data_IF_333682430458
#
_entry.id   IF_333682430458
#
_cell.length_a   1.000
_cell.length_b   1.000
_cell.length_c   1.000
_cell.angle_alpha   90.00
_cell.angle_beta   90.00
_cell.angle_gamma   90.00
#
_symmetry.space_group_name_H-M   'P 1'
#
loop_
_entity.id
_entity.type
_entity.pdbx_description
1 polymer ?
#
# COMPACT_ATOMS: atom_id res chain seq x y z
N UNK A 1 -13.53 72.25 -32.68
CA UNK A 1 -12.09 73.38 -32.85
C UNK A 1 -11.09 71.93 -32.88
N UNK A 2 -10.60 72.09 -34.18
CA UNK A 2 -9.34 71.19 -35.10
C UNK A 2 -8.05 70.97 -34.51
N UNK A 3 -7.22 69.98 -34.20
CA UNK A 3 -5.72 69.68 -34.33
C UNK A 3 -5.91 67.97 -33.87
N UNK A 4 -4.90 67.52 -34.26
CA UNK A 4 -4.10 67.57 -35.56
C UNK A 4 -3.50 66.21 -35.80
N UNK A 5 -3.32 65.85 -36.90
CA UNK A 5 -2.82 64.21 -37.41
C UNK A 5 -1.18 64.90 -37.68
N UNK A 6 -0.48 63.38 -37.21
CA UNK A 6 1.03 63.07 -36.81
C UNK A 6 0.66 61.62 -37.55
N UNK A 7 0.95 60.90 -38.84
CA UNK A 7 2.07 60.21 -38.75
C UNK A 7 3.14 59.18 -38.37
N UNK A 8 3.30 58.32 -37.85
CA UNK A 8 3.56 56.91 -39.06
C UNK A 8 4.47 55.89 -38.63
N UNK A 9 4.54 54.93 -39.02
CA UNK A 9 5.83 53.54 -38.45
C UNK A 9 5.49 53.19 -37.43
N UNK A 10 5.26 52.08 -37.36
CA UNK A 10 5.37 50.41 -38.14
C UNK A 10 6.82 50.50 -37.12
N UNK A 11 5.99 48.77 -36.51
CA UNK A 11 7.46 47.40 -36.43
C UNK A 11 6.37 46.45 -36.01
N UNK A 12 6.42 45.37 -36.94
CA UNK A 12 6.42 43.96 -36.06
C UNK A 12 7.00 43.29 -35.09
N UNK A 13 6.06 42.43 -34.64
CA UNK A 13 6.52 41.33 -34.16
C UNK A 13 7.15 41.22 -32.50
N UNK A 14 6.65 40.29 -31.48
CA UNK A 14 6.79 39.49 -31.25
C UNK A 14 5.76 38.81 -30.35
N UNK A 15 4.61 38.04 -29.92
CA UNK A 15 3.87 37.55 -28.98
C UNK A 15 5.00 36.26 -28.05
N UNK A 16 5.43 37.24 -27.19
CA UNK A 16 5.90 36.53 -25.90
C UNK A 16 4.98 35.88 -25.45
N UNK A 17 4.37 34.83 -25.29
CA UNK A 17 3.84 33.75 -24.67
C UNK A 17 4.60 33.12 -23.47
N UNK A 18 4.55 34.00 -22.11
CA UNK A 18 4.78 33.24 -21.14
C UNK A 18 4.50 32.59 -20.97
N UNK A 19 4.21 31.54 -21.51
CA UNK A 19 3.81 29.88 -20.44
C UNK A 19 5.32 29.21 -20.26
N UNK A 20 5.00 29.84 -18.82
CA UNK A 20 6.50 29.67 -17.39
C UNK A 20 5.48 28.23 -16.76
N UNK A 21 5.76 27.09 -18.21
CA UNK A 21 4.86 26.05 -17.49
C UNK A 21 6.04 25.02 -16.48
N UNK A 22 5.29 24.39 -15.80
CA UNK A 22 6.21 23.78 -14.20
C UNK A 22 7.70 23.13 -15.10
N UNK A 23 8.69 23.50 -13.92
CA UNK A 23 9.56 22.33 -13.36
C UNK A 23 9.07 22.26 -12.12
N UNK A 24 8.56 21.35 -11.91
CA UNK A 24 8.18 20.85 -10.83
C UNK A 24 9.04 19.97 -10.54
N UNK A 25 10.59 20.18 -10.22
CA UNK A 25 11.31 19.51 -9.92
C UNK A 25 10.99 19.19 -7.54
N UNK A 26 10.02 18.13 -8.03
CA UNK A 26 9.48 17.66 -6.99
C UNK A 26 9.86 16.22 -6.74
N UNK A 27 11.25 15.85 -7.33
CA UNK A 27 11.56 14.22 -7.64
C UNK A 27 12.81 14.52 -7.50
N UNK A 28 13.65 14.95 -6.28
CA UNK A 28 14.96 14.61 -5.78
C UNK A 28 15.06 14.62 -4.22
N UNK A 29 14.36 14.53 -3.61
CA UNK A 29 14.86 14.06 -2.05
C UNK A 29 13.63 13.73 -1.66
N UNK A 30 12.73 12.41 -1.92
CA UNK A 30 11.62 11.72 -1.42
C UNK A 30 12.35 10.90 -0.47
N UNK A 31 12.45 10.85 0.78
CA UNK A 31 13.08 10.24 2.03
C UNK A 31 11.67 8.48 2.10
N UNK A 32 11.56 7.85 2.87
CA UNK A 32 10.34 6.74 3.25
C UNK A 32 8.97 7.74 3.19
N UNK A 33 8.23 7.40 2.72
CA UNK A 33 6.66 7.98 3.17
C UNK A 33 5.68 7.46 2.82
N UNK A 34 4.81 7.53 3.38
CA UNK A 34 3.52 6.79 3.43
C UNK A 34 2.42 7.76 2.31
N UNK A 35 1.50 6.70 1.57
CA UNK A 35 0.56 7.49 0.79
C UNK A 35 -0.65 7.87 1.24
N UNK A 36 -1.34 8.64 1.11
CA UNK A 36 -2.50 9.22 1.87
C UNK A 36 -3.70 8.76 1.16
N UNK A 37 -4.61 8.21 1.75
CA UNK A 37 -6.27 7.54 0.83
C UNK A 37 -6.05 6.02 0.06
N UNK A 38 -5.24 5.11 0.46
CA UNK A 38 -4.72 3.75 0.12
C UNK A 38 -5.82 3.11 0.79
N UNK A 39 -6.14 2.35 -0.60
CA UNK A 39 -7.62 1.68 -0.13
C UNK A 39 -6.99 0.42 0.30
N UNK A 40 -7.99 -0.81 0.86
CA UNK A 40 -7.89 -2.12 0.78
C UNK A 40 -7.80 -2.83 -0.33
N UNK A 41 -8.50 -2.39 -1.11
CA UNK A 41 -8.89 -2.72 -2.57
C UNK A 41 -7.85 -2.53 -3.31
N UNK A 42 -6.91 -1.38 -3.46
CA UNK A 42 -6.09 -0.90 -4.15
C UNK A 42 -4.47 -1.97 -3.82
N UNK A 43 -4.54 -1.96 -2.80
CA UNK A 43 -3.44 -2.86 -2.03
C UNK A 43 -3.61 -4.38 -2.22
N UNK A 44 -4.66 -5.19 -2.28
CA UNK A 44 -5.01 -6.32 -2.34
C UNK A 44 -4.88 -6.22 -4.12
N UNK A 45 -4.98 -5.70 -4.90
CA UNK A 45 -4.65 -5.51 -6.50
C UNK A 45 -4.04 -5.64 -6.83
N UNK A 46 -2.66 -4.78 -6.07
CA UNK A 46 -1.26 -4.62 -6.04
C UNK A 46 -0.89 -5.95 -5.93
N UNK A 47 -1.06 -6.42 -4.29
CA UNK A 47 -0.76 -8.25 -3.97
C UNK A 47 -1.54 -9.13 -4.75
N UNK A 48 -2.06 -9.05 -5.75
CA UNK A 48 -3.06 -9.65 -6.44
C UNK A 48 -3.59 -10.98 -5.61
N UNK A 49 -4.10 -10.34 -4.57
CA UNK A 49 -4.42 -10.96 -3.63
C UNK A 49 -6.18 -10.88 -3.54
N UNK A 50 -6.81 -11.63 -3.64
CA UNK A 50 -8.50 -11.49 -3.25
C UNK A 50 -8.98 -11.46 -2.14
N UNK A 51 -9.91 -10.28 -1.72
CA UNK A 51 -10.25 -10.15 -0.57
C UNK A 51 -11.61 -11.06 0.02
N UNK A 52 -11.64 -11.70 0.29
CA UNK A 52 -12.87 -12.56 0.82
C UNK A 52 -13.89 -11.39 0.70
N UNK A 53 -15.49 -12.23 -0.23
CA UNK A 53 -16.46 -11.32 0.53
C UNK A 53 -16.76 -10.77 2.10
N UNK A 54 -16.62 -12.05 2.90
CA UNK A 54 -16.80 -11.92 4.29
C UNK A 54 -15.67 -11.18 5.13
N UNK A 55 -14.65 -10.66 4.40
CA UNK A 55 -13.82 -9.89 4.56
C UNK A 55 -14.23 -8.74 5.05
N UNK A 56 -13.85 -8.34 6.77
CA UNK A 56 -14.67 -6.96 7.47
C UNK A 56 -13.30 -5.93 8.04
N UNK A 57 -13.59 -4.75 8.43
CA UNK A 57 -12.42 -4.19 9.13
C UNK A 57 -11.10 -4.30 8.37
N UNK A 58 -11.24 -4.20 7.00
CA UNK A 58 -10.21 -4.11 6.30
C UNK A 58 -9.35 -2.26 6.54
N UNK A 59 -8.03 -2.91 6.17
CA UNK A 59 -7.19 -1.43 6.25
C UNK A 59 -5.80 -1.61 5.73
N UNK A 60 -5.30 -1.03 5.04
CA UNK A 60 -4.36 -0.93 4.46
C UNK A 60 -3.04 0.60 3.89
N UNK A 61 -2.27 0.50 3.94
CA UNK A 61 -1.17 1.48 3.77
C UNK A 61 -0.02 0.67 3.07
N UNK A 62 0.11 2.04 2.18
CA UNK A 62 1.39 1.84 1.22
C UNK A 62 2.68 3.10 1.37
N UNK A 63 4.08 2.30 1.93
CA UNK A 63 5.04 3.21 2.23
C UNK A 63 5.82 3.31 1.03
N UNK A 64 5.89 4.29 -0.05
CA UNK A 64 7.00 4.84 -0.77
C UNK A 64 8.25 4.87 -0.60
N UNK A 65 9.48 4.28 -1.29
CA UNK A 65 10.66 4.61 -0.65
C UNK A 65 12.03 3.70 -1.20
N UNK A 66 12.59 3.79 -0.61
CA UNK A 66 13.91 2.33 -0.92
C UNK A 66 13.20 0.87 -1.27
N UNK A 67 12.66 0.63 0.33
CA UNK A 67 11.73 -0.52 0.29
C UNK A 67 10.55 -0.20 0.04
N UNK A 68 9.61 -0.24 -0.77
CA UNK A 68 8.13 -0.05 -0.99
C UNK A 68 7.55 -0.99 0.12
N UNK A 69 6.77 -1.11 0.95
CA UNK A 69 6.02 -1.79 1.69
C UNK A 69 4.51 -1.73 1.48
N UNK A 70 3.64 -2.79 1.47
CA UNK A 70 2.76 -2.65 1.35
C UNK A 70 1.40 -3.68 2.62
N UNK A 71 1.45 -3.08 3.33
CA UNK A 71 0.28 -3.59 4.83
C UNK A 71 -1.02 -3.47 4.20
N UNK A 72 -1.44 -4.71 4.41
CA UNK A 72 -3.83 -5.34 4.09
C UNK A 72 -3.47 -6.06 5.51
N UNK A 73 -4.55 -5.35 6.29
CA UNK A 73 -4.94 -6.62 7.19
C UNK A 73 -6.97 -6.24 7.13
N UNK A 74 -7.30 -7.35 7.58
CA UNK A 74 -8.96 -7.58 7.79
C UNK A 74 -9.68 -8.77 8.46
N UNK A 75 -10.57 -8.83 8.84
CA UNK A 75 -11.33 -9.84 9.84
C UNK A 75 -11.73 -10.60 8.73
N UNK A 76 -11.58 -12.00 9.33
CA UNK A 76 -12.66 -13.42 8.42
C UNK A 76 -12.91 -13.96 9.76
N UNK A 77 -14.24 -14.70 9.79
CA UNK A 77 -14.67 -16.33 10.46
C UNK A 77 -13.65 -16.97 10.29
N UNK A 78 -13.36 -17.17 11.80
CA UNK A 78 -12.28 -18.06 12.04
C UNK A 78 -12.12 -19.46 11.03
N UNK A 79 -13.34 -20.13 10.61
CA UNK A 79 -13.43 -20.74 9.65
C UNK A 79 -13.47 -20.62 8.55
N UNK A 80 -12.99 -19.56 7.94
CA UNK A 80 -12.73 -19.29 6.39
C UNK A 80 -11.03 -18.95 6.35
N UNK A 81 -10.04 -19.13 7.30
CA UNK A 81 -8.88 -18.30 7.55
C UNK A 81 -8.15 -19.51 6.81
N UNK A 82 -8.45 -21.05 7.11
CA UNK A 82 -7.47 -21.88 6.76
C UNK A 82 -7.49 -21.89 5.14
N UNK A 83 -9.10 -21.90 4.30
CA UNK A 83 -9.43 -21.52 3.41
C UNK A 83 -8.34 -20.51 2.33
N UNK A 84 -8.59 -19.71 3.23
CA UNK A 84 -7.98 -17.94 2.41
C UNK A 84 -6.48 -17.87 2.49
N UNK A 85 -5.71 -19.01 3.36
CA UNK A 85 -4.44 -19.63 3.26
C UNK A 85 -4.32 -20.50 2.18
N UNK A 86 -4.68 -21.14 2.01
CA UNK A 86 -4.71 -22.28 0.97
C UNK A 86 -4.46 -21.99 -0.43
N UNK A 87 -5.66 -20.77 -0.44
CA UNK A 87 -5.50 -20.12 -1.95
C UNK A 87 -4.51 -19.45 -2.29
N UNK A 88 -3.62 -18.84 -1.23
CA UNK A 88 -2.42 -18.02 -1.28
C UNK A 88 -1.40 -19.15 -1.88
N UNK A 89 -1.29 -20.02 -1.99
CA UNK A 89 -0.38 -21.15 -2.04
C UNK A 89 0.94 -21.40 -1.58
N UNK A 90 0.68 -21.03 0.06
CA UNK A 90 1.70 -21.03 1.05
C UNK A 90 2.44 -22.45 0.37
N UNK A 91 4.31 -21.85 0.81
CA UNK A 91 4.56 -23.18 0.96
C UNK A 91 4.82 -23.98 1.70
N UNK A 92 4.03 -23.37 3.30
CA UNK A 92 3.85 -24.25 4.12
C UNK A 92 2.22 -24.26 5.12
N UNK A 93 1.72 -24.83 5.78
CA UNK A 93 1.03 -24.60 6.40
C UNK A 93 1.35 -23.29 7.93
N UNK A 94 0.17 -22.33 7.85
CA UNK A 94 0.43 -21.66 8.92
C UNK A 94 0.86 -22.54 10.48
N UNK A 95 2.37 -21.91 10.58
CA UNK A 95 2.75 -22.30 11.84
C UNK A 95 2.98 -21.85 12.78
N UNK A 96 3.05 -21.72 14.00
CA UNK A 96 2.87 -21.04 15.76
C UNK A 96 4.53 -20.80 15.70
N UNK A 97 4.27 -19.40 15.31
CA UNK A 97 5.79 -18.91 14.86
C UNK A 97 5.99 -17.69 16.53
N UNK A 98 7.85 -18.16 16.60
CA UNK A 98 7.90 -17.08 17.55
C UNK A 98 7.61 -15.54 17.17
N UNK A 99 8.29 -14.38 17.37
CA UNK A 99 7.82 -13.42 17.19
C UNK A 99 8.55 -12.83 15.74
N UNK A 100 7.32 -12.17 14.89
CA UNK A 100 8.02 -11.58 13.72
C UNK A 100 9.43 -10.61 13.85
N UNK A 101 10.56 -11.11 13.45
CA UNK A 101 11.72 -10.63 13.25
C UNK A 101 11.43 -9.16 12.51
N UNK A 102 11.39 -7.91 12.88
CA UNK A 102 11.46 -6.76 11.95
C UNK A 102 10.10 -6.22 11.82
N UNK A 103 10.52 -4.69 12.44
CA UNK A 103 9.68 -3.80 12.56
C UNK A 103 8.06 -3.84 13.53
N UNK A 104 8.34 -3.40 14.70
CA UNK A 104 6.99 -2.93 15.77
C UNK A 104 7.00 -1.79 15.21
N UNK A 105 5.25 -1.82 14.80
CA UNK A 105 5.00 -0.43 14.95
C UNK A 105 3.90 -0.33 13.06
N UNK A 106 4.51 -0.99 12.53
CA UNK A 106 3.69 -0.90 11.18
C UNK A 106 2.11 -1.13 11.28
N UNK A 107 1.12 -2.23 11.98
CA UNK A 107 0.23 -2.33 11.79
C UNK A 107 -0.69 -1.29 13.08
N UNK A 108 -0.05 -0.65 13.80
CA UNK A 108 -0.18 0.29 14.83
C UNK A 108 -0.38 1.73 14.07
N UNK A 109 0.12 2.08 12.87
CA UNK A 109 -0.22 2.88 11.85
C UNK A 109 -1.96 2.74 11.22
N UNK A 110 -2.07 1.49 11.49
CA UNK A 110 -3.33 1.20 10.66
C UNK A 110 -4.05 1.11 11.75
N UNK A 111 -3.68 1.66 13.27
CA UNK A 111 -4.48 1.29 14.76
C UNK A 111 -5.22 0.05 15.04
N UNK A 112 -4.26 -1.20 14.39
CA UNK A 112 -4.24 -2.48 15.14
C UNK A 112 -2.82 -2.72 15.73
N UNK A 113 -3.34 -3.47 16.90
CA UNK A 113 -2.21 -4.27 17.62
C UNK A 113 -1.33 -5.20 16.43
N UNK A 114 0.09 -5.38 16.97
CA UNK A 114 0.94 -5.48 16.24
C UNK A 114 0.80 -7.13 16.45
N UNK A 115 0.40 -8.08 15.35
CA UNK A 115 0.74 -9.20 15.59
C UNK A 115 1.74 -10.40 16.24
N UNK A 116 2.59 -9.51 16.36
CA UNK A 116 4.08 -10.23 17.04
C UNK A 116 3.65 -10.30 18.67
N UNK A 117 2.94 -9.51 18.88
CA UNK A 117 2.52 -8.95 20.12
C UNK A 117 1.10 -10.05 20.68
N UNK A 118 0.57 -10.50 19.92
CA UNK A 118 -0.88 -11.19 20.32
C UNK A 118 -0.22 -12.63 20.67
N UNK A 119 -1.02 -13.04 21.85
CA UNK A 119 -1.13 -14.21 22.24
C UNK A 119 -1.81 -15.22 21.26
N UNK A 120 -1.18 -16.78 20.73
CA UNK A 120 -1.32 -17.57 19.90
C UNK A 120 -1.34 -17.26 18.45
N UNK A 121 -0.92 -15.98 18.28
CA UNK A 121 -0.85 -15.65 16.33
C UNK A 121 -0.18 -16.54 15.93
N UNK A 122 -0.67 -16.88 14.70
CA UNK A 122 0.00 -17.75 13.98
C UNK A 122 0.36 -17.06 12.78
N UNK A 123 1.60 -17.93 11.97
CA UNK A 123 2.07 -17.12 10.67
C UNK A 123 2.28 -18.14 9.76
N UNK A 124 2.80 -17.41 8.50
CA UNK A 124 3.13 -18.16 6.96
C UNK A 124 3.92 -17.30 6.51
N UNK A 125 4.38 -17.99 5.70
CA UNK A 125 5.10 -16.84 4.33
C UNK A 125 4.85 -17.53 2.95
N UNK A 126 5.16 -16.73 2.12
CA UNK A 126 4.65 -17.07 0.93
C UNK A 126 5.78 -16.59 -0.14
N UNK A 127 6.63 -17.41 -0.85
CA UNK A 127 7.60 -16.99 -1.91
C UNK A 127 6.87 -16.35 -2.87
N UNK A 128 7.60 -15.42 -3.18
CA UNK A 128 7.60 -15.06 -4.83
C UNK A 128 8.78 -15.49 -5.43
N UNK A 129 8.85 -16.33 -6.09
CA UNK A 129 7.45 -16.45 -7.61
C UNK A 129 6.43 -18.31 -7.83
N UNK A 130 5.30 -17.81 -7.54
CA UNK A 130 4.65 -18.89 -8.06
C UNK A 130 2.89 -18.24 -8.63
N UNK A 131 3.08 -17.13 -8.27
CA UNK A 131 2.42 -15.94 -8.78
C UNK A 131 3.09 -15.16 -9.34
N UNK A 132 2.99 -14.74 -10.88
CA UNK A 132 4.22 -13.70 -11.38
C UNK A 132 3.96 -12.70 -10.69
N UNK A 133 5.32 -12.34 -10.07
CA UNK A 133 4.90 -10.92 -8.91
C UNK A 133 6.15 -10.12 -8.90
N UNK A 134 6.27 -8.32 -8.94
CA UNK A 134 7.38 -7.99 -8.83
C UNK A 134 7.56 -7.49 -7.25
N UNK A 135 7.51 -8.87 -6.50
CA UNK A 135 7.61 -8.61 -4.86
C UNK A 135 8.41 -9.85 -4.49
N UNK A 136 9.17 -9.34 -3.30
CA UNK A 136 10.33 -10.13 -3.00
C UNK A 136 9.30 -11.36 -1.82
N UNK A 137 8.80 -11.16 -1.58
CA UNK A 137 8.02 -12.28 -0.64
C UNK A 137 6.55 -11.66 0.22
N UNK A 138 6.06 -12.66 0.33
CA UNK A 138 4.55 -12.11 1.51
C UNK A 138 5.02 -12.83 2.77
N UNK A 139 4.64 -11.75 3.94
CA UNK A 139 4.62 -12.37 5.23
C UNK A 139 3.24 -12.05 5.78
N UNK A 140 2.51 -13.17 6.10
CA UNK A 140 0.91 -13.30 6.60
C UNK A 140 1.33 -13.76 8.29
N UNK A 141 0.30 -13.41 8.91
CA UNK A 141 -0.14 -13.67 10.13
C UNK A 141 -1.80 -13.72 10.36
N UNK A 142 -1.57 -14.08 11.24
CA UNK A 142 -3.41 -14.20 11.86
C UNK A 142 -3.64 -14.55 13.78
N UNK A 143 -4.47 -13.29 14.13
CA UNK A 143 -5.01 -13.25 15.42
C UNK A 143 -5.85 -13.29 15.53
N UNK A 144 -6.78 -14.26 16.73
CA UNK A 144 -8.34 -14.11 17.05
C UNK A 144 -8.81 -12.64 17.16
N UNK A 145 -9.98 -12.59 16.83
CA UNK A 145 -10.38 -11.23 17.80
C UNK A 145 -11.06 -11.79 18.59
N UNK A 146 -12.18 -12.97 18.62
CA UNK A 146 -13.08 -13.39 19.19
C UNK A 146 -12.70 -14.92 19.12
N UNK A 147 -14.15 -15.81 19.84
CA UNK A 147 -13.84 -17.34 19.43
C UNK A 147 -14.59 -17.54 17.82
N UNK A 148 -14.82 -16.75 16.99
CA UNK A 148 -15.70 -16.80 15.73
C UNK A 148 -15.17 -16.04 15.01
N UNK A 149 -14.45 -14.95 15.30
CA UNK A 149 -13.21 -14.11 14.07
C UNK A 149 -12.05 -13.52 14.56
N UNK A 150 -11.15 -13.17 13.32
CA UNK A 150 -9.80 -13.99 13.31
C UNK A 150 -9.33 -12.97 12.44
N UNK A 151 -8.40 -11.95 12.76
CA UNK A 151 -7.57 -10.56 11.94
C UNK A 151 -6.56 -11.62 10.94
N UNK A 152 -6.34 -11.03 9.94
CA UNK A 152 -5.36 -11.42 8.98
C UNK A 152 -4.60 -10.07 8.61
N UNK A 153 -3.06 -10.41 9.04
CA UNK A 153 -2.29 -9.47 8.62
C UNK A 153 -1.47 -9.55 7.45
N UNK A 154 -1.51 -9.20 6.55
CA UNK A 154 -0.63 -9.36 5.14
C UNK A 154 0.53 -7.92 5.05
N UNK A 155 1.97 -8.22 5.03
CA UNK A 155 3.15 -7.28 4.52
C UNK A 155 3.94 -8.09 3.60
N UNK A 156 3.96 -7.07 2.60
CA UNK A 156 4.91 -7.05 1.54
C UNK A 156 6.19 -6.46 1.32
N UNK A 157 7.02 -7.08 0.62
CA UNK A 157 8.54 -6.33 0.40
C UNK A 157 8.26 -6.41 -0.91
N UNK A 158 9.02 -5.27 -1.66
CA UNK A 158 9.17 -5.15 -2.71
C UNK A 158 10.91 -4.74 -2.74
#
# INVERSE_FOLDING_TARGET
MTEGRLMLWGALVAAVVLVTGCSGTASELAGEYWLEGVTPQAVAEHLQIELPATATDARAAHRRGHDDKLLLSFVLPTGDVDGFFAGLRSEQPLWTATPFSGAAGEFERLGLPEPVSAPGARRAQVCAPCIQRDLDFLQLAVTQVDGTSSRVYIRAFD
#
